data_IF_083033174180
#
_entry.id   IF_083033174180
#
_cell.length_a   1.000
_cell.length_b   1.000
_cell.length_c   1.000
_cell.angle_alpha   90.00
_cell.angle_beta   90.00
_cell.angle_gamma   90.00
#
_symmetry.space_group_name_H-M   'P 1'
#
loop_
_entity.id
_entity.type
_entity.pdbx_description
1 polymer ?
#
# COMPACT_ATOMS: atom_id res chain seq x y z
N UNK A 1 -24.70 22.86 -3.92
CA UNK A 1 -23.70 21.92 -4.64
C UNK A 1 -22.60 21.43 -3.49
N UNK A 2 -21.36 20.85 -3.60
CA UNK A 2 -20.17 20.43 -2.66
C UNK A 2 -20.85 19.77 -1.20
N UNK A 3 -21.09 18.58 -0.97
CA UNK A 3 -20.58 17.71 -0.06
C UNK A 3 -19.81 16.69 -0.06
N UNK A 4 -18.91 16.31 -1.26
CA UNK A 4 -18.12 15.27 -1.79
C UNK A 4 -16.76 15.21 -1.42
N UNK A 5 -16.07 15.89 -0.56
CA UNK A 5 -14.72 15.54 -0.49
C UNK A 5 -14.13 14.93 0.62
N UNK A 6 -15.18 13.93 1.42
CA UNK A 6 -14.45 12.88 2.29
C UNK A 6 -14.75 11.28 1.81
N UNK A 7 -15.87 11.36 0.74
CA UNK A 7 -16.06 9.80 0.26
C UNK A 7 -14.60 9.52 -0.88
N UNK A 8 -12.99 10.38 -0.80
CA UNK A 8 -12.04 10.45 -1.36
C UNK A 8 -11.13 9.70 -0.21
N UNK A 9 -11.37 9.64 0.98
CA UNK A 9 -10.39 9.05 2.13
C UNK A 9 -10.37 7.82 2.11
N UNK A 10 -11.59 7.23 1.60
CA UNK A 10 -11.44 5.27 2.37
C UNK A 10 -11.53 4.67 0.93
N UNK A 11 -11.67 5.07 -0.37
CA UNK A 11 -11.01 4.91 -1.34
C UNK A 11 -10.41 5.26 -2.25
N UNK A 12 -9.07 5.96 -1.78
CA UNK A 12 -7.90 6.27 -2.33
C UNK A 12 -6.90 4.92 -2.94
N UNK A 13 -6.92 3.71 -2.39
CA UNK A 13 -6.21 2.93 -2.88
C UNK A 13 -6.72 2.44 -4.42
N UNK A 14 -7.84 2.38 -4.35
CA UNK A 14 -8.59 1.87 -5.72
C UNK A 14 -8.78 3.25 -6.71
N UNK A 15 -9.34 4.49 -6.27
CA UNK A 15 -9.06 5.79 -6.75
C UNK A 15 -7.82 6.51 -6.93
N UNK A 16 -6.95 6.36 -6.71
CA UNK A 16 -5.63 7.29 -6.80
C UNK A 16 -4.93 7.54 -8.33
N UNK A 17 -4.97 6.36 -9.17
CA UNK A 17 -5.09 6.00 -10.46
C UNK A 17 -5.98 6.94 -11.42
N UNK A 18 -7.19 6.90 -10.73
CA UNK A 18 -8.64 7.06 -12.03
C UNK A 18 -9.05 8.50 -12.00
N UNK A 19 -8.94 9.13 -10.66
CA UNK A 19 -9.74 10.69 -10.27
C UNK A 19 -9.31 11.44 -11.18
N UNK A 20 -7.95 11.62 -11.65
CA UNK A 20 -7.01 12.75 -12.08
C UNK A 20 -6.82 12.41 -13.35
N UNK A 21 -6.65 11.00 -13.65
CA UNK A 21 -6.37 10.34 -15.14
C UNK A 21 -6.71 11.01 -16.30
N UNK A 22 -5.54 11.40 -17.20
CA UNK A 22 -6.51 12.10 -18.55
C UNK A 22 -6.79 10.76 -19.61
N UNK A 23 -7.79 10.49 -20.01
CA UNK A 23 -8.40 9.68 -21.32
C UNK A 23 -7.45 10.08 -22.66
N UNK A 24 -6.88 9.61 -22.86
CA UNK A 24 -5.90 9.41 -24.11
C UNK A 24 -6.77 8.72 -25.52
N UNK A 25 -7.49 7.90 -25.34
CA UNK A 25 -8.36 7.15 -26.55
C UNK A 25 -9.55 6.62 -25.79
N UNK A 26 -10.81 7.15 -25.97
CA UNK A 26 -11.74 6.33 -26.25
C UNK A 26 -13.25 6.12 -27.35
N UNK A 27 -12.67 4.77 -27.64
CA UNK A 27 -13.37 4.62 -29.05
C UNK A 27 -14.45 2.77 -29.61
N UNK A 28 -15.27 2.98 -29.84
CA UNK A 28 -16.12 1.27 -29.81
C UNK A 28 -15.23 0.59 -28.70
N UNK A 29 -15.60 0.87 -27.38
CA UNK A 29 -15.44 0.09 -25.91
C UNK A 29 -14.28 -0.20 -25.43
N UNK A 30 -13.10 0.32 -26.47
CA UNK A 30 -11.90 0.76 -26.18
C UNK A 30 -11.78 1.82 -25.50
N UNK A 31 -11.45 1.77 -24.22
CA UNK A 31 -10.57 3.02 -23.23
C UNK A 31 -8.85 2.94 -23.11
N UNK A 32 -8.11 4.14 -23.08
CA UNK A 32 -6.54 4.28 -22.55
C UNK A 32 -6.50 5.17 -21.68
N UNK A 33 -6.90 5.24 -20.73
CA UNK A 33 -6.05 6.37 -19.91
C UNK A 33 -4.46 6.68 -19.03
N UNK A 34 -4.32 7.50 -19.57
CA UNK A 34 -2.88 8.00 -18.49
C UNK A 34 -3.08 8.47 -17.07
N UNK A 35 -2.43 8.18 -16.50
CA UNK A 35 -2.26 8.79 -15.04
C UNK A 35 -1.04 9.05 -14.32
N UNK A 36 -1.14 9.09 -13.30
CA UNK A 36 0.39 9.05 -12.25
C UNK A 36 0.96 10.78 -11.43
N UNK A 37 1.54 10.53 -11.06
CA UNK A 37 2.26 12.12 -10.01
C UNK A 37 3.34 12.45 -10.49
N UNK A 38 3.42 13.44 -10.31
CA UNK A 38 4.90 14.40 -9.89
C UNK A 38 5.10 14.56 -8.50
N UNK A 39 5.56 13.74 -7.76
CA UNK A 39 5.66 14.37 -6.10
C UNK A 39 6.74 14.89 -5.32
N UNK A 40 6.87 15.71 -5.27
CA UNK A 40 8.30 16.61 -5.08
C UNK A 40 7.74 16.67 -3.01
N UNK A 41 9.28 15.72 -2.56
CA UNK A 41 9.14 15.70 -1.20
C UNK A 41 10.56 15.68 -0.88
N UNK A 42 10.66 16.68 0.23
CA UNK A 42 11.81 16.35 1.33
C UNK A 42 11.74 16.21 2.46
N UNK A 43 12.67 14.88 2.90
CA UNK A 43 12.66 14.56 4.20
C UNK A 43 14.09 15.14 5.38
N UNK A 44 13.45 15.57 6.56
CA UNK A 44 14.93 15.89 7.49
C UNK A 44 14.66 15.35 8.91
N UNK A 45 15.76 14.56 9.14
CA UNK A 45 16.19 14.10 10.23
C UNK A 45 17.67 14.63 10.97
N UNK A 46 17.13 14.79 12.22
CA UNK A 46 18.10 15.82 12.72
C UNK A 46 18.85 17.41 11.80
N UNK A 47 18.16 17.92 11.21
CA UNK A 47 18.06 18.97 10.40
C UNK A 47 19.06 18.56 9.39
N UNK A 48 18.91 17.46 8.48
CA UNK A 48 19.85 17.16 7.61
C UNK A 48 18.42 16.56 6.26
N UNK A 49 18.87 17.74 5.24
CA UNK A 49 17.64 17.35 4.52
C UNK A 49 17.92 15.76 3.55
N UNK A 50 17.36 15.28 2.46
CA UNK A 50 17.05 14.60 1.79
C UNK A 50 16.40 14.33 0.55
N UNK A 51 16.16 14.39 -0.30
CA UNK A 51 15.35 14.40 -1.64
C UNK A 51 14.78 12.83 -1.75
N UNK A 52 13.08 12.51 -1.10
CA UNK A 52 12.86 11.66 -1.69
C UNK A 52 11.84 11.58 -2.96
N UNK A 53 12.44 12.45 -3.83
CA UNK A 53 11.11 12.98 -4.87
C UNK A 53 10.75 11.70 -5.95
N UNK A 54 9.26 11.79 -6.34
CA UNK A 54 8.98 10.84 -7.49
C UNK A 54 8.36 10.95 -8.45
N UNK A 55 8.63 10.49 -9.22
CA UNK A 55 7.49 10.45 -10.08
C UNK A 55 6.89 8.89 -10.74
N UNK A 56 5.29 9.16 -10.47
CA UNK A 56 5.07 7.93 -11.32
C UNK A 56 4.08 8.33 -12.77
N UNK A 57 4.26 7.04 -13.43
CA UNK A 57 3.30 7.41 -14.80
C UNK A 57 3.08 6.20 -14.97
N UNK A 58 1.50 5.91 -15.01
CA UNK A 58 0.16 4.64 -15.56
C UNK A 58 -0.25 4.57 -16.99
N UNK A 59 -0.60 3.86 -16.82
CA UNK A 59 -1.41 3.64 -18.39
C UNK A 59 -2.62 2.12 -17.64
N UNK A 60 -3.86 2.57 -18.02
CA UNK A 60 -4.52 1.64 -17.65
C UNK A 60 -5.53 1.48 -19.15
N UNK A 61 -5.24 0.48 -19.74
CA UNK A 61 -6.19 -0.24 -21.26
C UNK A 61 -7.48 -0.71 -20.71
N UNK A 62 -8.48 -0.76 -21.09
CA UNK A 62 -9.84 -0.90 -21.02
C UNK A 62 -10.43 -1.68 -22.04
N UNK A 63 -10.84 -2.77 -22.28
CA UNK A 63 -11.27 -3.31 -23.58
C UNK A 63 -13.11 -4.04 -23.53
N UNK A 64 -14.45 -3.50 -23.52
CA UNK A 64 -15.83 -3.90 -23.06
C UNK A 64 -15.39 -5.42 -24.15
N UNK A 65 -15.94 -6.24 -23.80
CA UNK A 65 -16.15 -7.70 -24.78
C UNK A 65 -17.45 -8.13 -24.94
N UNK A 66 -18.63 -7.52 -24.03
CA UNK A 66 -19.79 -8.06 -23.66
C UNK A 66 -20.40 -7.34 -22.60
N UNK A 67 -21.87 -7.57 -22.27
CA UNK A 67 -22.42 -7.05 -21.34
C UNK A 67 -21.98 -7.91 -20.23
N UNK A 68 -21.56 -7.33 -18.91
CA UNK A 68 -21.01 -7.94 -18.02
C UNK A 68 -19.77 -8.64 -17.90
N UNK A 69 -18.62 -8.10 -19.27
CA UNK A 69 -17.64 -8.98 -18.85
C UNK A 69 -16.44 -7.82 -19.79
N UNK A 70 -15.13 -7.71 -19.62
CA UNK A 70 -14.17 -6.76 -19.97
C UNK A 70 -13.05 -7.05 -19.72
N UNK A 71 -11.77 -7.12 -20.48
CA UNK A 71 -10.65 -6.95 -20.67
C UNK A 71 -10.12 -6.16 -20.09
N UNK A 72 -8.84 -6.05 -19.21
CA UNK A 72 -7.87 -5.00 -18.47
C UNK A 72 -6.52 -5.11 -18.79
N UNK A 73 -5.87 -4.31 -19.04
CA UNK A 73 -4.39 -4.07 -19.04
C UNK A 73 -3.82 -3.10 -18.36
N UNK A 74 -2.98 -3.07 -17.36
CA UNK A 74 -2.54 -2.04 -16.17
C UNK A 74 -0.71 -2.06 -16.00
N UNK A 75 -0.39 -0.99 -16.64
CA UNK A 75 1.27 -0.65 -16.07
C UNK A 75 1.08 0.69 -15.53
N UNK A 76 1.91 0.62 -14.48
CA UNK A 76 2.72 1.81 -13.43
C UNK A 76 3.93 1.12 -13.07
N UNK A 77 5.47 2.79 -13.44
CA UNK A 77 6.45 2.75 -13.52
C UNK A 77 6.64 4.21 -12.35
N UNK A 78 7.63 3.99 -11.14
CA UNK A 78 8.37 4.91 -10.64
C UNK A 78 9.35 5.37 -10.91
N UNK A 79 10.06 6.39 -10.88
CA UNK A 79 11.00 7.27 -11.62
C UNK A 79 11.51 8.01 -9.95
N UNK A 80 13.07 7.63 -10.01
CA UNK A 80 13.52 8.12 -8.65
C UNK A 80 15.12 8.70 -9.50
N UNK A 81 15.45 9.89 -8.58
CA UNK A 81 16.95 10.63 -8.71
C UNK A 81 17.57 10.51 -7.75
N UNK A 82 19.00 9.68 -7.79
CA UNK A 82 19.60 9.49 -6.40
C UNK A 82 21.30 10.46 -7.12
N UNK A 83 21.12 11.61 -7.46
CA UNK A 83 22.76 12.32 -7.94
C UNK A 83 23.76 11.63 -7.23
N UNK A 84 23.43 12.44 -5.63
CA UNK A 84 24.32 11.94 -4.52
C UNK A 84 25.01 10.38 -4.87
N UNK A 85 24.73 9.58 -5.09
CA UNK A 85 24.92 7.94 -5.75
C UNK A 85 25.40 7.81 -6.52
N UNK A 86 25.63 8.87 -8.08
CA UNK A 86 25.95 8.72 -8.88
C UNK A 86 27.17 8.34 -8.99
N UNK A 87 27.62 6.96 -9.88
CA UNK A 87 28.99 6.96 -10.00
C UNK A 87 29.49 6.95 -11.57
N UNK A 88 30.69 6.91 -12.34
CA UNK A 88 30.96 7.18 -13.65
C UNK A 88 30.40 5.82 -14.14
N UNK A 89 29.52 4.60 -13.56
CA UNK A 89 29.02 3.90 -14.71
C UNK A 89 27.28 3.89 -14.48
N UNK A 90 26.95 4.89 -13.30
CA UNK A 90 25.44 4.89 -12.86
C UNK A 90 25.11 6.29 -12.70
N UNK A 91 23.99 6.68 -13.09
CA UNK A 91 23.73 7.68 -12.77
C UNK A 91 23.07 7.98 -11.64
N UNK A 92 22.49 6.87 -10.40
CA UNK A 92 21.53 7.30 -9.54
C UNK A 92 20.44 6.91 -9.73
N UNK A 93 19.80 6.97 -10.58
CA UNK A 93 18.30 6.83 -10.90
C UNK A 93 17.79 5.59 -10.84
N UNK A 94 16.64 5.47 -10.23
CA UNK A 94 16.19 4.23 -10.33
C UNK A 94 14.97 4.10 -11.53
N UNK A 95 14.26 2.60 -11.99
CA UNK A 95 12.95 2.59 -12.21
C UNK A 95 12.39 1.54 -11.65
N UNK A 96 11.26 1.49 -10.78
CA UNK A 96 10.64 0.38 -10.28
C UNK A 96 9.72 0.28 -11.05
N UNK A 97 9.27 -1.27 -11.80
CA UNK A 97 8.18 -1.57 -12.43
C UNK A 97 7.35 -2.07 -11.05
N UNK A 98 5.90 -0.43 -10.95
CA UNK A 98 5.35 -1.51 -9.20
C UNK A 98 3.86 -2.37 -9.97
N UNK A 99 3.62 -2.29 -11.07
CA UNK A 99 2.45 -2.93 -11.74
C UNK A 99 2.61 -3.30 -12.97
N UNK A 100 2.80 -4.39 -13.50
CA UNK A 100 2.35 -5.38 -14.86
C UNK A 100 1.24 -6.44 -15.03
N UNK A 101 0.25 -6.28 -15.37
CA UNK A 101 -0.69 -7.25 -14.99
C UNK A 101 -1.84 -6.93 -16.35
N UNK A 102 -2.59 -8.06 -16.42
CA UNK A 102 -3.22 -8.08 -17.42
C UNK A 102 -4.37 -9.08 -16.76
N UNK A 103 -5.37 -8.89 -17.14
CA UNK A 103 -6.71 -9.49 -16.60
C UNK A 103 -8.15 -9.07 -17.18
N UNK A 104 -9.38 -10.35 -16.39
CA UNK A 104 -10.77 -9.90 -17.27
C UNK A 104 -11.39 -9.74 -16.01
N UNK A 105 -12.37 -8.91 -16.02
CA UNK A 105 -13.41 -8.88 -15.44
C UNK A 105 -14.98 -8.84 -15.88
N UNK A 106 -16.16 -8.59 -14.63
CA UNK A 106 -17.20 -8.40 -15.06
C UNK A 106 -18.15 -8.51 -13.67
N UNK A 107 -19.19 -9.37 -13.83
CA UNK A 107 -20.58 -9.12 -12.65
C UNK A 107 -19.84 -10.04 -11.60
N UNK A 108 -18.30 -11.30 -11.81
CA UNK A 108 -18.37 -11.60 -10.68
C UNK A 108 -17.24 -11.28 -9.84
N UNK A 109 -16.87 -9.93 -10.11
CA UNK A 109 -15.00 -9.32 -10.54
C UNK A 109 -14.38 -9.36 -11.29
N UNK A 110 -12.87 -9.60 -10.91
CA UNK A 110 -11.83 -9.01 -11.88
C UNK A 110 -11.35 -9.84 -11.43
N UNK A 111 -10.17 -11.06 -12.30
CA UNK A 111 -9.16 -11.46 -12.05
C UNK A 111 -7.40 -11.13 -12.73
N UNK A 112 -6.68 -10.69 -12.02
CA UNK A 112 -5.59 -10.72 -12.87
C UNK A 112 -4.01 -10.98 -12.55
N UNK A 113 -3.21 -11.92 -13.71
CA UNK A 113 -2.05 -11.89 -13.54
C UNK A 113 -1.07 -11.54 -13.89
N UNK A 114 0.25 -11.35 -13.16
CA UNK A 114 1.12 -10.55 -13.06
C UNK A 114 1.83 -9.54 -11.88
N UNK A 115 2.38 -8.84 -11.74
CA UNK A 115 3.03 -8.04 -10.34
C UNK A 115 1.41 -6.58 -10.02
N UNK A 116 0.49 -7.33 -9.25
CA UNK A 116 -0.54 -6.65 -8.77
C UNK A 116 -0.72 -7.19 -7.15
N UNK A 117 -1.68 -5.87 -6.75
CA UNK A 117 -1.79 -5.51 -5.19
C UNK A 117 -2.44 -7.36 -4.62
N UNK A 118 -1.88 -8.20 -3.45
CA UNK A 118 -2.65 -9.22 -3.06
C UNK A 118 -3.99 -8.23 -2.18
N UNK A 119 -4.43 -9.45 -0.81
CA UNK A 119 -5.79 -9.00 -0.04
C UNK A 119 -5.35 -8.07 0.91
N UNK A 120 -4.29 -7.96 1.65
CA UNK A 120 -4.64 -7.31 2.79
C UNK A 120 -4.08 -6.03 2.26
N UNK A 121 -3.72 -5.08 1.58
CA UNK A 121 -3.74 -3.54 1.71
C UNK A 121 -5.08 -2.78 1.91
N UNK A 122 -6.13 -3.62 1.53
CA UNK A 122 -7.48 -3.04 1.66
C UNK A 122 -7.69 -2.51 3.22
N UNK A 123 -7.21 -3.19 3.73
CA UNK A 123 -7.53 -3.65 5.63
C UNK A 123 -6.31 -2.85 6.20
N UNK A 124 -5.18 -2.68 5.61
CA UNK A 124 -4.35 -1.50 6.13
C UNK A 124 -4.78 -0.47 5.93
N UNK A 125 -5.09 0.10 4.33
CA UNK A 125 -6.13 1.62 4.60
C UNK A 125 -7.07 2.04 5.02
N UNK A 126 -7.24 1.28 6.41
CA UNK A 126 -8.25 1.70 7.49
C UNK A 126 -7.23 2.69 8.11
N UNK A 127 -6.27 2.85 8.27
CA UNK A 127 -5.28 3.23 9.05
C UNK A 127 -4.19 4.49 8.14
N UNK A 128 -3.88 3.71 7.16
CA UNK A 128 -3.35 4.41 6.30
C UNK A 128 -3.59 5.46 5.30
N UNK A 129 -3.44 6.54 5.78
CA UNK A 129 -4.57 8.33 5.45
C UNK A 129 -3.51 8.82 5.73
N UNK A 130 -2.59 9.04 6.00
CA UNK A 130 -1.72 9.67 6.17
C UNK A 130 -1.10 10.47 4.62
N UNK A 131 -0.58 11.42 4.55
CA UNK A 131 0.12 11.98 3.03
C UNK A 131 1.73 11.86 2.84
N UNK A 132 1.92 11.33 4.10
CA UNK A 132 4.07 10.76 4.05
C UNK A 132 3.88 9.43 5.02
N UNK A 133 3.56 9.61 6.33
CA UNK A 133 4.00 9.00 7.97
C UNK A 133 2.93 8.08 7.47
N UNK A 134 3.18 7.11 8.76
CA UNK A 134 1.78 6.40 8.92
C UNK A 134 2.14 5.23 8.46
N UNK A 135 1.12 3.82 8.52
CA UNK A 135 1.22 2.35 8.25
C UNK A 135 3.03 1.91 8.74
N UNK A 136 3.17 2.13 9.46
CA UNK A 136 4.52 1.47 9.88
C UNK A 136 4.62 0.66 10.72
N UNK A 137 3.23 0.08 10.69
CA UNK A 137 3.32 -1.33 12.14
C UNK A 137 2.03 -2.34 11.60
N UNK A 138 1.62 -1.86 10.48
CA UNK A 138 0.40 -2.74 9.54
C UNK A 138 1.44 -3.59 8.21
N UNK A 139 2.52 -4.27 8.99
CA UNK A 139 3.23 -5.45 7.98
C UNK A 139 2.26 -6.09 7.26
N UNK A 140 3.12 -6.14 5.79
CA UNK A 140 2.18 -7.46 5.03
C UNK A 140 3.57 -8.58 4.56
N UNK A 141 3.04 -10.04 3.78
CA UNK A 141 4.47 -10.23 3.08
C UNK A 141 3.29 -10.28 1.97
N UNK A 142 4.54 -10.70 1.10
CA UNK A 142 4.72 -10.46 -0.18
C UNK A 142 3.69 -10.86 -1.22
N UNK A 143 2.75 -12.10 -0.93
CA UNK A 143 1.46 -12.58 -1.39
C UNK A 143 0.52 -11.70 -0.58
N UNK A 144 0.60 -10.50 0.30
CA UNK A 144 -0.83 -9.94 0.86
C UNK A 144 -0.76 -8.08 0.63
N UNK A 145 0.66 -8.00 -0.13
CA UNK A 145 0.70 -6.85 -0.26
C UNK A 145 1.07 -6.54 -1.96
N UNK A 146 2.05 -7.01 -2.50
CA UNK A 146 2.33 -6.57 -4.04
C UNK A 146 3.40 -7.30 -4.41
N UNK A 147 3.11 -8.21 -5.21
CA UNK A 147 3.62 -9.62 -5.83
C UNK A 147 3.71 -9.50 -7.12
N UNK A 148 4.69 -10.32 -8.09
CA UNK A 148 4.27 -10.76 -9.50
C UNK A 148 4.35 -12.14 -9.20
N UNK A 149 4.03 -13.13 -10.46
CA UNK A 149 3.88 -14.30 -10.51
C UNK A 149 2.58 -14.89 -9.30
N UNK A 150 1.81 -13.84 -9.61
CA UNK A 150 0.67 -14.26 -8.76
C UNK A 150 -0.63 -13.92 -9.42
N UNK A 151 -1.89 -14.45 -9.38
CA UNK A 151 -3.35 -14.68 -9.53
C UNK A 151 -3.77 -13.83 -8.32
N UNK A 152 -4.45 -12.48 -8.81
CA UNK A 152 -5.19 -11.83 -7.48
C UNK A 152 -6.63 -11.73 -7.95
N UNK A 153 -7.53 -11.56 -6.99
CA UNK A 153 -8.89 -11.65 -7.34
C UNK A 153 -9.80 -10.51 -6.32
N UNK A 154 -10.22 -9.52 -6.84
CA UNK A 154 -11.22 -8.30 -6.24
C UNK A 154 -12.87 -8.96 -6.85
N UNK A 155 -13.67 -8.47 -5.92
CA UNK A 155 -14.99 -8.53 -5.97
C UNK A 155 -16.05 -7.89 -5.03
N UNK A 156 -17.04 -6.86 -5.37
CA UNK A 156 -17.89 -5.92 -4.39
C UNK A 156 -19.54 -6.85 -4.78
N UNK A 157 -19.74 -6.95 -3.60
CA UNK A 157 -21.04 -8.05 -3.59
C UNK A 157 -22.07 -6.94 -2.54
N UNK A 158 -23.21 -5.97 -3.09
CA UNK A 158 -23.26 -5.33 -1.91
C UNK A 158 -22.35 -4.59 -1.06
N UNK A 159 -22.77 -4.97 0.08
CA UNK A 159 -21.95 -4.21 1.09
C UNK A 159 -20.28 -4.52 1.36
N UNK A 160 -20.52 -6.00 0.98
CA UNK A 160 -18.99 -6.86 1.30
C UNK A 160 -18.32 -6.04 -0.09
N UNK A 161 -16.85 -5.93 0.06
CA UNK A 161 -15.85 -6.19 -0.57
C UNK A 161 -15.30 -7.49 -0.10
N UNK A 162 -14.54 -7.84 -1.31
CA UNK A 162 -13.19 -9.36 -1.06
C UNK A 162 -12.35 -9.10 -2.17
N UNK A 163 -10.88 -9.84 -1.51
CA UNK A 163 -9.90 -9.63 -2.41
C UNK A 163 -8.97 -11.19 -1.70
N UNK A 164 -8.58 -11.93 -2.75
CA UNK A 164 -8.02 -12.77 -2.35
C UNK A 164 -6.34 -13.19 -3.61
N UNK A 165 -5.56 -13.27 -3.66
CA UNK A 165 -4.43 -13.83 -4.21
C UNK A 165 -3.66 -15.29 -3.47
N UNK A 166 -3.02 -15.76 -4.98
CA UNK A 166 -2.10 -17.22 -4.54
C UNK A 166 -0.93 -16.82 -5.55
N UNK A 167 0.16 -16.56 -4.93
CA UNK A 167 1.43 -16.45 -5.95
C UNK A 167 1.92 -18.09 -5.81
N UNK A 168 2.27 -18.32 -6.77
CA UNK A 168 3.39 -19.15 -7.17
C UNK A 168 4.82 -19.31 -6.98
N UNK A 169 5.38 -20.21 -6.25
CA UNK A 169 6.71 -20.46 -6.37
C UNK A 169 7.10 -20.07 -7.66
N UNK A 170 8.70 -19.36 -7.51
CA UNK A 170 9.59 -19.14 -9.00
C UNK A 170 10.17 -20.14 -9.18
N UNK A 171 10.08 -20.15 -10.40
CA UNK A 171 10.74 -21.66 -11.20
C UNK A 171 12.62 -21.57 -11.34
N UNK A 172 13.40 -22.27 -10.85
CA UNK A 172 14.98 -22.21 -11.39
C UNK A 172 14.96 -23.23 -12.22
N UNK A 173 15.95 -23.12 -12.84
CA UNK A 173 16.43 -23.66 -13.67
C UNK A 173 18.03 -23.64 -13.68
N UNK A 174 18.43 -24.78 -13.58
CA UNK A 174 19.85 -25.02 -13.29
C UNK A 174 20.21 -25.80 -14.27
N UNK A 175 21.05 -24.90 -15.75
CA UNK A 175 21.72 -25.53 -16.80
C UNK A 175 22.76 -26.64 -16.68
N UNK A 176 23.71 -26.60 -15.35
CA UNK A 176 24.38 -27.47 -15.25
C UNK A 176 24.35 -28.34 -14.57
N UNK A 177 22.98 -29.00 -13.96
CA UNK A 177 22.83 -30.12 -13.27
C UNK A 177 21.43 -31.01 -14.27
N UNK A 178 20.76 -29.81 -15.41
CA UNK A 178 19.91 -30.14 -15.75
C UNK A 178 18.54 -30.37 -15.34
N UNK A 179 18.41 -29.80 -13.34
CA UNK A 179 17.35 -29.90 -13.14
C UNK A 179 16.21 -28.78 -13.01
N UNK A 180 14.82 -28.82 -12.90
CA UNK A 180 13.50 -27.78 -13.02
C UNK A 180 13.41 -27.66 -11.17
N UNK A 181 13.73 -26.50 -10.44
CA UNK A 181 13.12 -26.57 -9.06
C UNK A 181 12.59 -25.48 -9.36
N UNK A 182 12.14 -24.93 -7.37
CA UNK A 182 11.33 -23.69 -7.42
C UNK A 182 11.94 -22.65 -5.77
N UNK A 183 11.94 -21.81 -5.97
CA UNK A 183 12.50 -20.90 -4.70
C UNK A 183 11.79 -21.12 -3.64
N UNK A 184 10.44 -22.32 -3.51
CA UNK A 184 9.53 -21.92 -2.58
C UNK A 184 9.15 -20.82 -1.56
N UNK A 185 8.32 -20.32 -2.56
CA UNK A 185 7.91 -18.74 -2.64
C UNK A 185 6.20 -18.31 -2.49
N UNK A 186 5.73 -19.50 -2.45
CA UNK A 186 4.54 -19.59 -2.98
C UNK A 186 3.44 -19.63 -1.60
N UNK A 187 2.36 -18.83 -1.69
CA UNK A 187 1.60 -18.28 -0.68
C UNK A 187 0.03 -17.41 -1.36
N UNK A 188 -0.55 -17.40 -0.44
CA UNK A 188 -2.01 -16.86 -0.45
C UNK A 188 -2.75 -15.78 0.65
N UNK A 189 -3.01 -15.32 -0.14
CA UNK A 189 -3.93 -14.01 0.68
C UNK A 189 -5.68 -13.65 0.67
N UNK A 190 -6.27 -13.47 1.30
CA UNK A 190 -7.67 -13.18 1.00
C UNK A 190 -8.62 -12.36 2.37
N UNK A 191 -9.14 -11.49 1.63
CA UNK A 191 -9.69 -10.00 3.06
C UNK A 191 -11.12 -9.86 3.00
N UNK A 192 -11.74 -9.87 3.43
CA UNK A 192 -13.20 -8.90 3.26
C UNK A 192 -13.22 -7.79 4.16
N UNK A 193 -14.32 -6.87 3.33
CA UNK A 193 -14.68 -5.57 4.31
C UNK A 193 -16.12 -5.47 4.16
N UNK A 194 -17.02 -5.24 5.14
CA UNK A 194 -17.88 -5.27 5.20
C UNK A 194 -18.39 -3.68 5.50
N UNK A 195 -19.20 -2.89 5.18
CA UNK A 195 -19.83 -1.66 4.90
C UNK A 195 -21.48 -1.47 5.51
N UNK A 196 -21.56 -1.33 6.76
CA UNK A 196 -22.80 -1.26 7.87
C UNK A 196 -24.21 -0.26 7.02
N UNK A 197 -24.34 -0.41 5.79
CA UNK A 197 -25.03 0.37 5.04
C UNK A 197 -24.92 2.08 4.91
N UNK A 198 -25.56 3.02 5.37
CA UNK A 198 -25.30 4.28 6.04
C UNK A 198 -24.04 4.78 7.19
N UNK A 199 -24.40 3.91 7.79
CA UNK A 199 -23.84 3.70 9.33
C UNK A 199 -22.48 4.76 9.61
N UNK A 200 -21.90 4.63 8.40
CA UNK A 200 -20.53 5.77 8.40
C UNK A 200 -19.49 3.80 8.89
N UNK A 201 -20.07 3.05 9.83
CA UNK A 201 -19.39 2.30 10.46
C UNK A 201 -18.79 1.01 8.87
N UNK A 202 -17.48 0.68 9.41
CA UNK A 202 -16.61 -0.44 7.87
C UNK A 202 -16.11 -1.61 9.12
N UNK A 203 -15.92 -2.77 8.84
CA UNK A 203 -15.03 -4.05 9.29
C UNK A 203 -14.65 -4.09 8.10
N UNK A 204 -13.32 -4.43 8.67
CA UNK A 204 -12.07 -5.11 7.47
C UNK A 204 -11.77 -6.79 8.52
N UNK A 205 -11.24 -7.57 7.70
CA UNK A 205 -10.53 -8.72 8.13
C UNK A 205 -9.72 -9.27 7.17
N UNK A 206 -8.70 -9.97 7.31
CA UNK A 206 -7.91 -10.54 6.48
C UNK A 206 -6.77 -11.10 6.95
N UNK A 207 -6.74 -12.80 6.14
CA UNK A 207 -5.30 -13.63 6.62
C UNK A 207 -4.11 -13.79 5.21
N UNK A 208 -2.96 -13.82 5.69
CA UNK A 208 -1.73 -14.09 4.79
C UNK A 208 -1.52 -15.01 4.82
N UNK A 209 -0.38 -16.41 4.52
CA UNK A 209 0.48 -16.97 4.45
C UNK A 209 1.34 -17.14 3.11
N UNK A 210 2.77 -17.25 3.60
CA UNK A 210 3.92 -17.40 2.25
C UNK A 210 4.85 -18.68 3.25
N UNK A 211 5.56 -18.89 2.20
CA UNK A 211 6.91 -19.22 2.80
C UNK A 211 7.81 -18.54 1.90
N UNK A 212 8.90 -18.23 2.96
CA UNK A 212 10.10 -17.79 2.72
C UNK A 212 11.24 -18.38 2.22
N UNK A 213 10.76 -19.95 1.26
CA UNK A 213 12.18 -20.72 1.36
C UNK A 213 11.93 -21.57 2.07
N UNK A 214 13.04 -22.91 1.58
CA UNK A 214 12.99 -24.10 2.21
C UNK A 214 12.80 -23.71 4.10
N UNK A 215 11.98 -24.16 4.36
CA UNK A 215 11.85 -24.21 6.04
C UNK A 215 11.81 -22.77 6.69
N UNK A 216 11.26 -21.67 6.13
CA UNK A 216 10.82 -20.70 6.49
C UNK A 216 9.40 -20.44 5.79
N UNK A 217 8.37 -19.47 6.64
CA UNK A 217 7.33 -19.11 6.37
C UNK A 217 7.09 -17.95 6.98
N UNK A 218 6.45 -16.61 6.87
CA UNK A 218 4.98 -16.19 6.88
C UNK A 218 4.03 -16.10 7.22
N UNK A 219 3.36 -15.82 8.64
CA UNK A 219 1.78 -16.00 8.50
C UNK A 219 1.50 -14.65 8.92
N UNK A 220 0.20 -14.25 8.88
CA UNK A 220 -0.72 -12.88 9.63
C UNK A 220 -1.70 -13.17 9.36
N UNK A 221 -2.40 -12.32 10.05
CA UNK A 221 -4.15 -11.74 9.80
C UNK A 221 -4.20 -10.64 11.03
N UNK A 222 -5.03 -9.77 9.68
CA UNK A 222 -5.48 -8.42 10.44
C UNK A 222 -6.93 -8.26 10.87
N UNK A 223 -7.17 -7.35 11.31
CA UNK A 223 -8.66 -7.08 11.70
C UNK A 223 -8.71 -5.21 11.70
N UNK A 224 -9.47 -4.55 11.45
CA UNK A 224 -9.74 -3.01 11.07
C UNK A 224 -11.20 -2.69 11.42
N UNK A 225 -11.20 -1.50 11.94
CA UNK A 225 -12.84 -1.30 11.80
C UNK A 225 -12.41 0.92 11.43
N UNK A 226 -13.05 0.91 10.76
CA UNK A 226 -13.09 2.67 10.55
C UNK A 226 -14.86 3.23 11.23
N UNK A 227 -14.56 4.22 11.53
CA UNK A 227 -16.32 4.73 11.37
C UNK A 227 -16.15 6.65 11.09
N UNK A 228 -16.76 6.60 10.21
CA UNK A 228 -16.81 8.52 9.42
C UNK A 228 -18.03 8.46 10.05
N UNK A 229 -17.73 10.33 10.66
CA UNK A 229 -19.02 10.70 10.97
C UNK A 229 -18.42 12.49 10.82
N UNK A 230 -19.73 12.88 9.27
CA UNK A 230 -19.26 14.46 9.14
C UNK A 230 -18.32 13.99 8.38
N UNK A 231 -17.75 15.64 8.71
CA UNK A 231 -15.94 15.99 8.73
C UNK A 231 -14.64 15.05 9.35
N UNK A 232 -15.32 13.94 10.21
CA UNK A 232 -14.24 13.23 11.05
C UNK A 232 -14.26 11.74 10.54
N UNK A 233 -12.89 10.81 10.89
CA UNK A 233 -12.73 9.98 10.54
C UNK A 233 -11.73 9.20 10.96
N UNK A 234 -12.69 8.03 11.87
CA UNK A 234 -11.22 7.28 12.94
C UNK A 234 -11.55 6.07 12.84
N UNK A 235 -10.07 5.42 12.59
CA UNK A 235 -9.86 4.25 12.25
C UNK A 235 -8.74 3.24 13.37
N UNK A 236 -9.13 1.92 13.50
CA UNK A 236 -8.11 0.93 14.42
C UNK A 236 -7.69 -0.20 13.21
N UNK A 237 -6.64 -0.40 13.06
CA UNK A 237 -5.88 -1.60 12.59
C UNK A 237 -5.08 -2.50 13.87
N UNK A 238 -5.37 -3.63 13.40
CA UNK A 238 -4.22 -4.66 14.41
C UNK A 238 -3.93 -5.89 13.55
N UNK A 239 -2.66 -6.30 13.38
CA UNK A 239 -2.05 -7.03 13.13
C UNK A 239 -1.50 -8.27 13.60
N UNK A 240 -1.45 -9.36 13.41
CA UNK A 240 -0.83 -10.09 14.26
C UNK A 240 -0.31 -11.70 13.49
N UNK A 241 1.17 -11.91 13.64
CA UNK A 241 1.00 -12.67 12.74
C UNK A 241 2.70 -13.65 13.25
N UNK A 242 3.19 -14.39 12.53
CA UNK A 242 4.62 -15.28 13.19
C UNK A 242 5.42 -14.88 11.56
N UNK A 243 7.29 -14.99 11.94
CA UNK A 243 8.00 -15.10 10.89
C UNK A 243 9.05 -16.74 11.57
N UNK A 244 8.45 -17.49 10.45
CA UNK A 244 9.59 -18.60 11.15
C UNK A 244 10.58 -19.02 9.79
N UNK A 245 12.08 -18.93 10.62
CA UNK A 245 12.85 -19.50 9.75
C UNK A 245 13.74 -20.63 10.31
N UNK A 246 13.95 -21.96 10.04
CA UNK A 246 14.53 -23.39 10.41
C UNK A 246 14.30 -23.64 11.45
N UNK A 247 14.85 -22.91 12.42
CA UNK A 247 15.00 -23.00 14.04
C UNK A 247 14.28 -21.82 15.23
N UNK A 248 14.24 -20.64 14.59
CA UNK A 248 14.09 -19.56 15.17
C UNK A 248 12.13 -19.46 15.12
N UNK A 249 11.54 -18.83 15.89
CA UNK A 249 10.20 -18.14 15.28
C UNK A 249 9.91 -16.59 16.22
N UNK A 250 9.62 -15.77 15.50
CA UNK A 250 9.19 -14.33 16.00
C UNK A 250 7.91 -13.84 15.54
N UNK A 251 7.24 -13.89 16.84
CA UNK A 251 5.86 -13.81 17.07
C UNK A 251 6.11 -11.80 16.46
N UNK A 252 5.00 -11.29 15.76
CA UNK A 252 4.81 -10.36 15.42
C UNK A 252 3.44 -9.50 15.83
N UNK A 253 3.35 -8.38 16.54
CA UNK A 253 1.82 -7.28 16.95
C UNK A 253 1.78 -6.23 16.52
N UNK A 254 1.20 -5.56 15.70
CA UNK A 254 1.27 -4.78 15.18
C UNK A 254 -0.36 -3.63 15.57
N UNK A 255 -0.17 -2.36 16.20
CA UNK A 255 -1.26 -1.82 16.16
C UNK A 255 -1.18 -0.54 15.79
N UNK A 256 -1.96 -0.16 14.74
CA UNK A 256 -2.72 1.43 14.22
C UNK A 256 -3.68 1.99 14.47
N UNK A 257 -3.77 3.51 15.09
CA UNK A 257 -5.05 3.68 15.09
C UNK A 257 -4.64 4.90 14.20
N UNK A 258 -5.93 5.42 13.62
CA UNK A 258 -6.21 6.45 12.98
C UNK A 258 -7.03 8.02 13.58
N UNK A 259 -6.90 9.19 13.02
CA UNK A 259 -7.66 10.15 12.90
C UNK A 259 -7.51 11.04 12.08
N UNK A 260 -8.47 11.50 11.36
CA UNK A 260 -8.62 12.55 10.48
C UNK A 260 -9.69 13.63 10.30
N UNK A 261 -9.98 14.89 10.62
CA UNK A 261 -10.92 15.80 9.74
C UNK A 261 -10.15 16.66 8.73
N UNK A 262 -11.38 17.06 8.25
CA UNK A 262 -11.38 18.03 7.23
C UNK A 262 -11.94 19.35 7.26
N UNK A 263 -10.92 20.43 7.09
CA UNK A 263 -11.92 21.43 7.40
C UNK A 263 -11.31 22.26 5.66
N UNK A 264 -12.37 22.78 4.84
CA UNK A 264 -12.87 22.88 3.63
C UNK A 264 -11.71 22.41 2.83
N UNK A 265 -10.47 22.89 2.11
CA UNK A 265 -9.66 22.43 1.22
C UNK A 265 -8.15 21.24 2.14
N UNK A 266 -8.19 21.65 3.75
CA UNK A 266 -7.45 21.07 4.28
C UNK A 266 -7.93 19.65 5.42
N UNK A 267 -7.01 19.00 5.05
CA UNK A 267 -7.24 17.38 5.50
C UNK A 267 -6.00 17.64 6.88
N UNK A 268 -6.60 17.22 8.07
CA UNK A 268 -5.46 17.14 9.24
C UNK A 268 -6.06 15.83 9.63
N UNK A 269 -4.67 15.05 9.63
CA UNK A 269 -4.40 14.11 10.09
C UNK A 269 -3.67 13.54 11.02
N UNK A 270 -4.01 12.04 11.78
CA UNK A 270 -2.55 12.05 13.25
C UNK A 270 -2.86 9.86 13.32
N UNK A 271 -1.75 9.74 13.11
CA UNK A 271 -1.82 8.59 13.35
C UNK A 271 -0.53 7.23 14.91
N UNK A 272 -0.96 6.83 15.37
CA UNK A 272 -0.43 6.48 16.25
C UNK A 272 -0.23 4.41 15.53
N UNK A 273 0.96 4.13 15.51
CA UNK A 273 1.73 3.12 15.07
C UNK A 273 2.69 2.47 16.09
N UNK A 274 2.65 0.99 16.44
CA UNK A 274 3.56 0.36 17.28
C UNK A 274 3.57 -1.19 16.57
N UNK A 275 4.64 -1.71 16.70
CA UNK A 275 4.88 -2.76 15.93
C UNK A 275 5.89 -3.59 17.23
N UNK A 276 5.47 -4.71 17.87
CA UNK A 276 6.31 -5.51 18.62
C UNK A 276 6.50 -6.34 17.84
N UNK A 277 8.18 -6.91 18.73
CA UNK A 277 8.27 -8.42 17.67
C UNK A 277 9.06 -8.91 19.01
N UNK A 278 8.38 -10.76 19.17
CA UNK A 278 8.52 -11.21 20.15
C UNK A 278 9.92 -12.65 19.51
N UNK A 279 11.18 -12.53 19.84
CA UNK A 279 11.17 -14.16 19.53
C UNK A 279 12.44 -14.55 20.63
N UNK A 280 11.73 -15.87 20.94
CA UNK A 280 12.30 -16.55 22.12
C UNK A 280 12.09 -16.35 23.17
N UNK A 281 10.93 -15.25 23.55
CA UNK A 281 10.44 -14.05 24.79
C UNK A 281 10.86 -13.03 24.62
N UNK A 282 11.96 -12.99 23.93
CA UNK A 282 12.80 -11.36 24.18
C UNK A 282 11.59 -10.34 23.02
N UNK A 283 11.18 -9.35 24.12
CA UNK A 283 10.45 -7.77 23.22
C UNK A 283 11.29 -7.31 22.72
N UNK A 284 11.11 -6.74 21.63
CA UNK A 284 11.61 -5.66 20.68
C UNK A 284 10.65 -4.80 20.10
N UNK A 285 10.76 -3.13 20.33
CA UNK A 285 9.96 -2.50 19.22
C UNK A 285 10.32 -2.74 18.29
N UNK A 286 9.57 -2.85 16.81
CA UNK A 286 10.33 -2.61 15.38
C UNK A 286 10.35 -1.33 14.85
N UNK A 287 8.74 -0.28 15.53
CA UNK A 287 8.16 0.59 15.58
C UNK A 287 7.32 1.32 16.86
N UNK A 288 7.56 2.38 16.96
CA UNK A 288 6.77 3.34 18.11
C UNK A 288 6.63 4.66 17.96
N UNK A 289 5.71 4.97 17.35
CA UNK A 289 5.44 6.80 16.68
C UNK A 289 4.36 6.98 16.78
N UNK A 290 4.34 8.70 16.64
CA UNK A 290 3.02 9.57 16.91
C UNK A 290 3.21 10.32 15.35
N UNK A 291 2.45 10.66 14.30
CA UNK A 291 2.80 10.78 13.28
C UNK A 291 1.40 11.92 13.18
N UNK A 292 1.51 13.65 12.88
CA UNK A 292 0.52 14.31 12.56
C UNK A 292 0.65 14.86 11.32
N UNK A 293 -0.16 15.25 10.42
CA UNK A 293 0.21 16.24 9.02
C UNK A 293 -1.05 17.36 8.67
N UNK A 294 -0.73 17.96 7.76
CA UNK A 294 -1.87 18.87 7.22
C UNK A 294 -1.66 18.83 5.81
N UNK A 295 -2.61 18.60 5.07
CA UNK A 295 -2.44 18.71 3.75
C UNK A 295 -3.43 19.53 2.94
N UNK A 296 -3.02 20.64 2.18
CA UNK A 296 -3.46 21.86 1.56
C UNK A 296 -3.98 20.89 0.24
N UNK A 297 -5.26 21.04 -0.65
CA UNK A 297 -5.81 20.39 -1.90
C UNK A 297 -6.22 21.92 -2.54
N UNK A 298 -5.04 22.87 -3.14
CA UNK A 298 -5.30 23.82 -3.71
C UNK A 298 -6.00 23.57 -5.12
N UNK A 299 -6.41 22.45 -6.15
CA UNK A 299 -7.31 21.51 -6.95
C UNK A 299 -7.26 19.79 -6.54
N UNK A 300 -8.28 19.20 -7.19
CA UNK A 300 -8.31 17.81 -7.40
C UNK A 300 -6.79 17.51 -7.44
N UNK A 301 -6.06 17.55 -8.62
CA UNK A 301 -5.29 16.96 -8.63
C UNK A 301 -3.40 17.78 -8.48
N UNK A 302 -3.49 18.88 -7.18
CA UNK A 302 -2.68 19.32 -6.86
C UNK A 302 -3.19 20.06 -5.78
N UNK A 303 -2.02 19.16 -4.64
CA UNK A 303 -1.54 19.70 -3.01
C UNK A 303 -0.79 19.85 -2.10
N UNK A 304 -0.20 20.14 -1.62
CA UNK A 304 0.80 20.45 -0.89
C UNK A 304 0.26 19.94 0.78
N UNK A 305 1.78 19.37 1.11
CA UNK A 305 1.54 18.64 2.54
C UNK A 305 2.72 19.18 3.31
N UNK A 306 2.58 18.85 5.08
CA UNK A 306 3.69 19.30 6.10
C UNK A 306 2.83 17.69 6.80
N UNK A 307 3.96 17.19 7.37
CA UNK A 307 3.92 15.97 8.55
C UNK A 307 5.19 15.81 9.31
N UNK A 308 4.74 15.57 10.41
CA UNK A 308 6.16 15.17 11.14
C UNK A 308 5.99 13.86 12.29
N UNK A 309 6.86 13.00 11.86
CA UNK A 309 6.87 12.36 12.89
C UNK A 309 7.74 11.74 14.09
N UNK A 310 6.57 11.83 15.23
CA UNK A 310 7.50 11.80 16.33
C UNK A 310 7.98 10.26 17.07
N UNK A 311 9.35 9.70 16.79
CA UNK A 311 9.82 8.36 16.74
C UNK A 311 10.01 8.33 18.33
N UNK A 312 9.41 7.25 18.65
CA UNK A 312 9.32 6.70 20.13
C UNK A 312 10.00 5.89 20.26
N UNK A 313 10.76 5.24 19.93
CA UNK A 313 11.58 3.98 19.89
C UNK A 313 12.96 4.39 21.26
N UNK A 314 13.46 3.78 21.94
CA UNK A 314 14.02 4.00 22.75
C UNK A 314 15.64 4.11 21.82
N UNK A 315 16.33 4.83 21.99
CA UNK A 315 17.94 5.06 20.91
C UNK A 315 18.48 4.34 21.95
N UNK A 316 18.79 3.97 23.02
CA UNK A 316 19.68 2.72 23.93
C UNK A 316 19.46 1.93 23.01
N UNK A 317 17.99 1.51 23.03
CA UNK A 317 17.79 0.26 22.18
C UNK A 317 18.58 -0.23 20.71
N UNK A 318 17.84 0.63 19.64
CA UNK A 318 17.86 0.67 18.39
C UNK A 318 18.89 1.71 18.12
N UNK A 319 19.62 2.21 18.30
CA UNK A 319 20.43 3.59 18.86
C UNK A 319 20.04 4.96 18.53
N UNK A 320 20.57 5.50 17.78
CA UNK A 320 20.24 7.00 17.58
C UNK A 320 19.58 7.25 16.17
N UNK A 321 20.41 6.80 15.28
CA UNK A 321 19.59 6.69 14.15
C UNK A 321 17.99 6.36 13.26
N UNK A 322 18.15 5.38 14.08
CA UNK A 322 16.51 4.38 14.24
C UNK A 322 15.44 5.09 15.08
N UNK A 323 16.07 6.14 16.19
CA UNK A 323 15.14 6.64 16.75
C UNK A 323 14.95 8.00 16.51
N UNK A 324 15.20 8.45 15.82
CA UNK A 324 15.22 9.82 14.88
C UNK A 324 13.94 10.31 14.36
N UNK A 325 13.32 11.75 14.87
CA UNK A 325 12.37 11.99 13.79
C UNK A 325 12.41 12.40 13.01
N UNK A 326 11.17 12.27 12.27
CA UNK A 326 11.08 12.87 10.78
C UNK A 326 10.51 13.91 10.44
N UNK A 327 10.77 15.31 9.70
CA UNK A 327 10.04 16.21 9.14
C UNK A 327 9.71 15.94 7.66
N UNK A 328 8.70 16.19 6.86
CA UNK A 328 8.18 15.96 5.60
C UNK A 328 7.81 16.90 5.12
N UNK A 329 7.92 18.05 3.88
CA UNK A 329 7.48 18.57 3.03
C UNK A 329 7.38 18.10 1.62
N UNK A 330 6.33 18.08 1.17
CA UNK A 330 5.68 17.69 0.24
C UNK A 330 5.05 18.88 -0.97
N UNK A 331 4.92 18.50 -1.95
CA UNK A 331 4.28 19.16 -3.18
C UNK A 331 3.71 17.74 -4.09
N UNK A 332 2.51 17.78 -4.28
CA UNK A 332 2.19 16.25 -5.42
C UNK A 332 0.77 17.05 -6.28
N UNK A 333 1.19 16.89 -7.60
CA UNK A 333 0.65 16.79 -8.76
C UNK A 333 0.36 15.75 -9.25
N UNK A 334 -1.09 15.38 -9.84
CA UNK A 334 -2.01 13.94 -10.08
C UNK A 334 -1.85 14.22 -11.58
N UNK A 335 -1.34 13.69 -12.25
CA UNK A 335 -1.80 13.82 -14.28
C UNK A 335 -3.24 13.16 -14.56
#
# INVERSE_FOLDING_TARGET
MNKTMIALAVSAAALATGANAAELYNQDGTSLDMGGRAEARLSMKDGKADDLSRVRLNFLGKVDIQDGLYGVGFYEGEFTTADSKATDTDNGSDIDNRYTYAGLGGTFGEVTYGKNDGALGVITDFTDIMAYHGNSAAYKVASADRADNMLSYKGQFQDLGVKASYRFSDRIEDKNTGTISETDLDGYSLSGVYAFGTSGFKLGAGYADQNEGKNASKDEYMVAGSYELNELYFAATVVMGTDKDDSDKTDKTGYELAAAYTLDQTVFSTTYNKLEAETSGDKSDEADNLAVDATYYFKSNFRGYVSYNFNLLDKKEVGKLDAEDELALGLRYDF
#
